data_IF_263166034138
#
_entry.id   IF_263166034138
#
_cell.length_a   1.000
_cell.length_b   1.000
_cell.length_c   1.000
_cell.angle_alpha   90.00
_cell.angle_beta   90.00
_cell.angle_gamma   90.00
#
_symmetry.space_group_name_H-M   'P 1'
#
loop_
_entity.id
_entity.type
_entity.pdbx_description
1 polymer ?
#
# COMPACT_ATOMS: atom_id res chain seq x y z
N UNK A 1 -3.15 2.61 -5.05
CA UNK A 1 -1.85 2.86 -4.25
C UNK A 1 -1.89 4.26 -4.03
N UNK A 2 -1.50 4.16 -2.40
CA UNK A 2 -1.26 5.89 -1.94
C UNK A 2 0.30 5.78 -2.13
N UNK A 3 0.60 7.17 -3.07
CA UNK A 3 2.01 7.74 -2.96
C UNK A 3 2.15 6.90 -4.62
N UNK A 4 2.19 7.63 -5.87
CA UNK A 4 2.70 8.14 -6.69
C UNK A 4 4.33 8.31 -7.14
N UNK A 5 4.98 7.70 -6.37
CA UNK A 5 6.78 7.87 -6.37
C UNK A 5 7.84 6.89 -6.75
N UNK A 6 8.87 6.83 -6.55
CA UNK A 6 9.79 6.22 -7.01
C UNK A 6 9.67 4.65 -5.82
N UNK A 7 9.09 4.99 -5.06
CA UNK A 7 8.93 3.32 -4.32
C UNK A 7 7.74 2.48 -5.27
N UNK A 8 6.51 3.43 -5.79
CA UNK A 8 5.31 3.03 -6.30
C UNK A 8 6.11 2.20 -7.37
N UNK A 9 6.93 2.95 -7.95
CA UNK A 9 7.64 2.09 -9.40
C UNK A 9 8.49 1.34 -8.92
N UNK A 10 9.27 1.03 -8.04
CA UNK A 10 10.29 0.05 -7.39
C UNK A 10 9.26 -1.21 -6.96
N UNK A 11 8.29 -1.27 -6.24
CA UNK A 11 7.07 -2.17 -6.16
C UNK A 11 6.55 -3.03 -7.12
N UNK A 12 6.41 -2.38 -8.13
CA UNK A 12 5.99 -2.86 -9.40
C UNK A 12 6.88 -3.61 -9.86
N UNK A 13 8.34 -2.53 -9.92
CA UNK A 13 9.25 -3.65 -10.83
C UNK A 13 9.57 -5.02 -10.02
N UNK A 14 9.43 -5.24 -8.61
CA UNK A 14 9.93 -6.42 -8.07
C UNK A 14 8.88 -7.38 -8.11
N UNK A 15 7.04 -6.56 -8.33
CA UNK A 15 6.51 -7.82 -8.81
C UNK A 15 6.47 -8.16 -9.75
N UNK A 16 7.42 -7.64 -11.29
CA UNK A 16 7.31 -7.66 -11.92
C UNK A 16 8.85 -8.70 -12.75
N UNK A 17 9.90 -8.55 -11.88
CA UNK A 17 10.95 -9.30 -11.93
C UNK A 17 11.20 -10.22 -11.30
N UNK A 18 9.95 -10.84 -9.91
CA UNK A 18 9.73 -11.99 -9.39
C UNK A 18 8.53 -12.80 -9.48
N UNK A 19 8.11 -12.92 -10.81
CA UNK A 19 7.19 -14.00 -11.29
C UNK A 19 6.91 -15.49 -10.80
N UNK A 20 6.12 -16.02 -10.18
CA UNK A 20 5.48 -17.07 -9.63
C UNK A 20 6.91 -17.86 -8.78
N UNK A 21 6.43 -17.93 -7.07
CA UNK A 21 6.87 -19.39 -6.93
C UNK A 21 5.22 -19.22 -5.74
N UNK A 22 5.23 -20.16 -5.36
CA UNK A 22 4.04 -20.90 -5.18
C UNK A 22 3.92 -20.15 -3.27
N UNK A 23 4.75 -19.71 -3.05
CA UNK A 23 5.31 -19.09 -1.68
C UNK A 23 5.23 -17.28 -2.32
N UNK A 24 4.96 -17.12 -3.13
CA UNK A 24 5.29 -15.26 -2.98
C UNK A 24 3.70 -14.70 -3.41
N UNK A 25 2.75 -14.23 -2.72
CA UNK A 25 1.30 -13.73 -2.90
C UNK A 25 1.16 -12.31 -3.48
N UNK A 26 2.72 -11.52 -4.00
CA UNK A 26 2.95 -10.90 -5.03
C UNK A 26 2.06 -11.08 -6.67
N UNK A 27 1.38 -12.49 -6.51
CA UNK A 27 1.17 -12.89 -8.01
C UNK A 27 -0.25 -11.62 -8.49
N UNK A 28 -0.12 -11.23 -9.68
CA UNK A 28 -1.49 -10.59 -9.95
C UNK A 28 -1.65 -9.38 -9.25
N UNK A 29 -0.93 -8.88 -8.64
CA UNK A 29 -1.09 -7.20 -8.05
C UNK A 29 -1.10 -6.17 -9.32
N UNK A 30 -2.43 -5.76 -9.82
CA UNK A 30 -2.61 -4.61 -10.99
C UNK A 30 -2.87 -3.82 -9.90
N UNK A 31 -2.36 -2.37 -10.18
CA UNK A 31 -2.88 -1.19 -9.84
C UNK A 31 -3.57 -0.46 -10.89
N UNK A 32 -4.75 -0.13 -10.27
CA UNK A 32 -5.77 0.39 -10.54
C UNK A 32 -5.70 1.57 -10.67
N UNK A 33 -5.07 2.42 -10.02
CA UNK A 33 -5.19 3.77 -9.79
C UNK A 33 -3.78 4.08 -8.54
N UNK A 34 -3.68 5.80 -8.59
CA UNK A 34 -3.07 6.38 -7.65
C UNK A 34 -3.41 7.39 -6.72
N UNK A 35 -3.44 7.74 -5.66
CA UNK A 35 -3.38 8.92 -4.56
C UNK A 35 -2.12 9.14 -4.67
N UNK A 36 -2.07 10.60 -4.59
CA UNK A 36 -0.45 11.29 -4.17
C UNK A 36 -0.64 12.74 -3.99
N UNK A 37 -0.29 13.32 -2.74
CA UNK A 37 -0.99 14.59 -2.69
C UNK A 37 0.06 15.48 -2.95
N UNK A 38 0.85 15.41 -4.04
CA UNK A 38 1.77 16.33 -5.10
C UNK A 38 0.70 16.86 -5.98
N UNK A 39 0.38 17.73 -6.22
CA UNK A 39 -0.74 18.29 -7.01
C UNK A 39 -0.36 18.23 -8.64
N UNK A 40 1.03 18.10 -8.79
CA UNK A 40 1.55 18.24 -10.24
C UNK A 40 1.08 16.76 -10.59
N UNK A 41 0.99 15.45 -9.91
CA UNK A 41 0.75 14.41 -10.57
C UNK A 41 -0.80 14.17 -10.78
N UNK A 42 -1.69 14.97 -10.07
CA UNK A 42 -3.55 15.09 -10.28
C UNK A 42 -3.13 14.71 -11.95
N UNK A 43 -4.08 13.65 -12.29
CA UNK A 43 -4.47 13.33 -13.50
C UNK A 43 -3.52 12.64 -14.88
N UNK A 44 -2.07 12.81 -13.86
CA UNK A 44 -1.27 12.00 -15.29
C UNK A 44 -1.28 10.90 -14.77
N UNK A 45 -0.75 9.87 -16.23
CA UNK A 45 -0.51 8.20 -16.12
C UNK A 45 0.54 7.85 -15.49
N UNK A 46 1.06 7.34 -14.84
CA UNK A 46 2.15 6.77 -14.13
C UNK A 46 1.80 5.37 -13.98
N UNK A 47 3.14 4.26 -14.47
CA UNK A 47 3.40 3.63 -15.02
C UNK A 47 1.79 2.37 -15.25
N UNK A 48 1.18 3.10 -16.34
CA UNK A 48 0.35 2.70 -16.83
C UNK A 48 -1.17 2.82 -15.89
N UNK A 49 -1.35 3.67 -14.90
CA UNK A 49 -2.88 3.88 -14.23
C UNK A 49 -2.91 5.32 -13.49
N UNK A 50 -3.90 5.91 -13.69
CA UNK A 50 -4.01 6.78 -13.41
C UNK A 50 -3.73 7.88 -11.83
N UNK A 51 -3.39 8.84 -11.48
CA UNK A 51 -3.12 9.46 -10.42
C UNK A 51 -4.61 10.10 -10.42
N UNK A 52 -5.63 9.36 -9.26
CA UNK A 52 -7.04 9.92 -9.50
C UNK A 52 -7.35 11.58 -8.15
N UNK A 53 -5.79 11.47 -7.73
CA UNK A 53 -6.33 13.08 -6.51
C UNK A 53 -5.86 12.45 -5.38
N UNK A 54 -5.99 13.41 -4.36
CA UNK A 54 -5.04 13.51 -3.48
C UNK A 54 -5.90 12.26 -2.26
N UNK A 55 -4.90 12.10 -0.83
CA UNK A 55 -5.39 11.30 0.08
C UNK A 55 -6.51 11.90 0.25
N UNK A 56 -6.99 12.78 0.75
CA UNK A 56 -8.64 13.92 0.66
C UNK A 56 -8.91 13.79 -0.05
N UNK A 57 -8.97 13.06 -1.38
CA UNK A 57 -10.29 12.85 -2.23
C UNK A 57 -10.16 11.00 -2.26
N UNK A 58 -9.84 10.75 -1.21
CA UNK A 58 -9.82 8.78 -0.75
C UNK A 58 -11.59 8.88 -1.22
N UNK A 59 -12.06 9.04 -0.24
CA UNK A 59 -13.47 8.39 0.48
C UNK A 59 -14.20 8.88 -0.99
N UNK A 60 -14.45 9.74 -1.43
CA UNK A 60 -14.96 10.14 -2.48
C UNK A 60 -14.98 9.57 -3.99
N UNK A 61 -13.63 8.91 -4.07
CA UNK A 61 -13.06 8.12 -5.46
C UNK A 61 -13.89 6.59 -5.05
N UNK A 62 -13.26 6.10 -3.69
CA UNK A 62 -13.59 4.36 -3.08
C UNK A 62 -15.42 4.51 -3.59
N UNK A 63 -16.18 5.72 -3.16
CA UNK A 63 -17.63 5.71 -3.35
C UNK A 63 -17.85 5.30 -4.56
N UNK A 64 -17.15 5.99 -5.82
CA UNK A 64 -17.68 6.29 -7.24
C UNK A 64 -16.71 5.22 -7.60
N UNK A 65 -16.20 4.09 -7.22
CA UNK A 65 -15.08 2.94 -7.95
C UNK A 65 -15.78 2.47 -8.57
N UNK A 66 -16.26 2.16 -9.97
CA UNK A 66 -16.89 1.21 -10.50
C UNK A 66 -16.39 -0.32 -10.18
N UNK A 67 -14.79 -0.24 -10.67
CA UNK A 67 -13.86 -1.20 -10.16
C UNK A 67 -13.75 -1.78 -8.94
N UNK A 68 -13.88 -3.17 -8.15
CA UNK A 68 -13.70 -3.38 -7.45
C UNK A 68 -12.06 -3.80 -7.09
N UNK A 69 -11.63 -3.01 -6.12
CA UNK A 69 -10.26 -3.31 -5.29
C UNK A 69 -10.03 -4.58 -4.36
N UNK A 70 -8.69 -5.05 -4.33
CA UNK A 70 -9.19 -5.78 -2.96
C UNK A 70 -8.18 -5.76 -1.85
N UNK A 71 -7.54 -4.52 -2.45
CA UNK A 71 -6.91 -3.85 -0.63
C UNK A 71 -5.91 -2.19 -1.53
N UNK A 72 -5.74 -1.49 -0.58
CA UNK A 72 -4.73 -0.38 -0.27
C UNK A 72 -3.60 -1.01 0.35
N UNK A 73 -2.74 -0.33 -1.04
CA UNK A 73 -1.22 -0.64 -0.59
C UNK A 73 -0.79 1.45 -0.35
N UNK A 74 0.25 1.33 0.51
CA UNK A 74 0.83 3.03 0.65
C UNK A 74 2.30 2.75 0.86
N UNK A 75 2.54 3.38 -0.09
CA UNK A 75 4.06 3.66 -0.24
C UNK A 75 4.49 4.79 -0.88
N UNK A 76 4.62 5.42 0.28
CA UNK A 76 5.42 6.83 0.53
C UNK A 76 6.62 6.74 1.45
N UNK A 77 8.05 6.86 0.70
CA UNK A 77 9.61 6.88 1.32
C UNK A 77 9.06 7.98 2.75
N UNK A 78 9.08 9.36 2.30
CA UNK A 78 9.07 10.22 3.11
C UNK A 78 7.82 10.38 4.14
N UNK A 79 7.06 9.60 4.86
CA UNK A 79 5.84 10.14 5.34
C UNK A 79 6.50 9.65 6.82
N UNK A 80 6.33 10.78 7.85
CA UNK A 80 6.53 10.73 9.09
C UNK A 80 5.47 9.93 9.89
N UNK A 81 6.21 8.97 11.04
CA UNK A 81 5.45 7.96 11.75
C UNK A 81 3.53 8.64 11.95
N UNK A 82 3.68 9.76 12.31
CA UNK A 82 2.09 10.10 13.10
C UNK A 82 0.90 10.41 11.90
N UNK A 83 1.66 10.58 11.08
CA UNK A 83 1.05 10.79 9.41
C UNK A 83 0.91 9.56 8.72
N UNK A 84 1.67 8.62 8.91
CA UNK A 84 1.50 7.47 8.88
C UNK A 84 0.70 6.92 9.70
N UNK A 85 0.57 6.73 10.94
CA UNK A 85 -0.60 5.89 11.73
C UNK A 85 -2.30 6.93 11.20
N UNK A 86 -2.28 8.03 10.91
CA UNK A 86 -3.42 8.35 10.60
C UNK A 86 -4.33 8.41 9.12
N UNK A 87 -2.96 7.82 8.17
CA UNK A 87 -3.41 7.53 7.09
C UNK A 87 -3.71 5.54 7.34
N UNK A 88 -3.02 5.28 7.98
CA UNK A 88 -3.38 3.71 7.84
C UNK A 88 -4.83 3.95 8.70
N UNK A 89 -5.04 4.40 9.66
CA UNK A 89 -6.32 4.86 10.35
C UNK A 89 -7.34 5.20 9.46
N UNK A 90 -7.41 6.15 8.68
CA UNK A 90 -8.09 6.60 7.30
C UNK A 90 -8.20 5.14 6.70
N UNK A 91 -7.27 4.55 6.19
CA UNK A 91 -7.94 3.44 4.85
C UNK A 91 -8.38 2.53 5.81
N UNK A 92 -8.53 2.16 7.06
CA UNK A 92 -8.98 0.94 7.33
C UNK A 92 -10.23 1.10 7.78
N UNK A 93 -10.97 2.61 7.72
CA UNK A 93 -12.26 2.87 7.48
C UNK A 93 -13.11 2.39 6.48
N UNK A 94 -12.08 2.28 5.07
CA UNK A 94 -12.97 1.90 3.98
C UNK A 94 -13.40 0.59 4.04
N UNK A 95 -12.66 -0.34 5.01
CA UNK A 95 -13.23 -2.10 5.14
C UNK A 95 -12.23 -2.50 4.04
N UNK A 96 -11.26 -1.78 3.39
CA UNK A 96 -10.11 -2.41 2.54
C UNK A 96 -9.08 -3.05 3.25
N UNK A 97 -8.49 -4.55 2.82
CA UNK A 97 -7.11 -4.67 3.58
C UNK A 97 -6.22 -3.56 3.60
N UNK A 98 -5.55 -2.93 4.48
CA UNK A 98 -4.14 -2.32 4.19
C UNK A 98 -2.70 -3.00 4.12
N UNK A 99 -2.61 -2.91 2.88
CA UNK A 99 -0.74 -3.28 2.79
C UNK A 99 0.50 -2.01 3.28
N UNK A 100 1.52 -2.50 3.63
CA UNK A 100 2.41 -1.71 3.76
C UNK A 100 3.89 -2.24 3.18
N UNK A 101 4.62 -1.39 2.60
CA UNK A 101 6.25 -1.87 2.55
C UNK A 101 6.65 -2.47 3.65
N UNK A 102 8.26 -3.68 3.18
CA UNK A 102 8.95 -3.45 4.58
C UNK A 102 9.27 -2.43 5.39
N UNK A 103 9.57 -1.36 4.92
CA UNK A 103 10.27 0.30 5.38
C UNK A 103 9.44 0.46 6.51
N UNK A 104 8.05 0.55 6.14
CA UNK A 104 6.76 1.08 6.57
C UNK A 104 6.58 0.12 8.02
N UNK A 105 6.31 -1.28 7.72
CA UNK A 105 6.26 -2.04 8.86
C UNK A 105 6.82 -1.73 9.77
N UNK A 106 8.46 -1.91 9.34
CA UNK A 106 9.58 -1.78 10.45
C UNK A 106 9.29 -0.32 11.43
N UNK A 107 9.08 0.76 10.38
CA UNK A 107 8.65 2.04 11.49
C UNK A 107 7.27 1.42 12.39
N UNK A 108 6.50 0.56 11.69
CA UNK A 108 5.59 0.37 13.48
C UNK A 108 5.63 -0.49 14.02
N UNK A 109 6.33 -1.54 13.63
CA UNK A 109 7.11 -2.66 14.92
C UNK A 109 8.14 -2.08 15.81
N UNK A 110 8.86 -0.92 15.08
CA UNK A 110 10.02 -0.24 16.45
C UNK A 110 9.12 0.40 17.22
N UNK A 111 7.94 0.63 17.14
CA UNK A 111 7.25 1.96 18.11
C UNK A 111 5.91 1.57 18.29
N UNK A 112 5.32 0.11 18.41
CA UNK A 112 4.21 -0.36 18.95
C UNK A 112 4.33 -1.61 19.67
N UNK A 113 3.72 -2.20 20.27
CA UNK A 113 3.59 -3.52 21.03
C UNK A 113 2.52 -4.08 20.32
N UNK A 114 2.74 -5.11 19.52
CA UNK A 114 2.07 -5.72 18.22
C UNK A 114 0.62 -6.30 18.48
N UNK A 115 -0.42 -5.90 19.63
CA UNK A 115 -1.30 -6.07 19.49
C UNK A 115 -2.15 -5.25 19.02
N UNK A 116 -1.91 -3.80 18.58
CA UNK A 116 -3.13 -3.26 18.14
C UNK A 116 -2.62 -3.70 16.80
N UNK A 117 -2.27 -3.83 16.13
CA UNK A 117 -2.11 -3.95 14.44
C UNK A 117 -2.15 -5.22 13.53
N UNK A 118 -2.28 -6.34 14.13
CA UNK A 118 -2.96 -7.73 13.50
C UNK A 118 -3.70 -7.57 12.41
N UNK A 119 -3.93 -6.64 11.63
CA UNK A 119 -5.05 -6.12 10.52
C UNK A 119 -3.58 -5.87 9.53
N UNK A 120 -2.28 -5.26 9.62
CA UNK A 120 -1.96 -4.74 8.25
C UNK A 120 -0.92 -6.48 7.88
N UNK A 121 -1.18 -6.22 6.69
CA UNK A 121 -0.44 -7.14 5.73
C UNK A 121 1.41 -6.49 5.14
N UNK A 122 1.83 -6.93 5.58
CA UNK A 122 3.12 -6.84 4.70
C UNK A 122 3.44 -8.02 3.65
N UNK A 123 3.41 -7.48 2.77
CA UNK A 123 3.81 -8.25 1.57
C UNK A 123 5.25 -9.05 1.56
N UNK A 124 6.05 -8.66 2.11
CA UNK A 124 7.61 -9.29 2.58
C UNK A 124 7.45 -10.39 3.72
N UNK A 125 6.45 -10.31 4.48
CA UNK A 125 6.03 -10.95 6.07
C UNK A 125 5.38 -12.74 5.34
N UNK A 126 4.79 -12.51 4.13
CA UNK A 126 3.50 -13.49 3.48
C UNK A 126 4.65 -14.99 3.34
N UNK A 127 5.98 -14.50 2.83
CA UNK A 127 6.96 -15.63 2.22
C UNK A 127 8.06 -15.81 3.88
N UNK A 128 7.89 -15.50 4.95
CA UNK A 128 8.54 -15.84 5.93
C UNK A 128 7.83 -16.03 7.39
N UNK A 129 6.99 -16.12 7.10
CA UNK A 129 5.85 -16.31 8.27
C UNK A 129 5.97 -17.87 8.78
N UNK A 130 6.54 -18.96 7.87
CA UNK A 130 6.60 -20.21 8.18
C UNK A 130 7.28 -20.63 9.14
N UNK A 131 8.28 -19.25 9.66
CA UNK A 131 9.81 -19.71 10.75
C UNK A 131 9.48 -19.02 11.87
N UNK A 132 8.72 -18.47 12.73
CA UNK A 132 8.49 -17.71 14.05
C UNK A 132 8.02 -17.97 14.67
N UNK A 133 7.41 -19.45 14.09
CA UNK A 133 6.77 -20.45 15.45
C UNK A 133 7.03 -21.70 15.44
N UNK A 134 8.43 -22.19 15.90
CA UNK A 134 9.03 -22.65 16.19
C UNK A 134 9.88 -22.57 17.20
#
# INVERSE_FOLDING_TARGET
MIGAGEAGGELLTKIKEHPLTKENPLENIEIVCFFDDDPQKKGKNIFGAPVLGTTDDLELYLQKLKIKIDGIYISISSIGYENLISLINKCKRFGYPVYLDSEHFRVINDRINIHEFESLLSPAVYGSSNSLYT
#
